data_IF_662370047733
#
_entry.id   IF_662370047733
#
_cell.length_a   1.000
_cell.length_b   1.000
_cell.length_c   1.000
_cell.angle_alpha   90.00
_cell.angle_beta   90.00
_cell.angle_gamma   90.00
#
_symmetry.space_group_name_H-M   'P 1'
#
loop_
_entity.id
_entity.type
_entity.pdbx_description
1 polymer ?
#
# COMPACT_ATOMS: atom_id res chain seq x y z
N UNK A 1 -3.48 8.25 -2.17
CA UNK A 1 -2.16 8.53 -1.32
C UNK A 1 -2.84 8.86 0.03
N UNK A 2 -2.60 8.30 0.99
CA UNK A 2 -3.22 8.68 2.60
C UNK A 2 -2.37 7.23 3.48
N UNK A 3 -2.42 7.57 4.60
CA UNK A 3 -1.91 7.16 6.00
C UNK A 3 -1.25 7.75 6.86
N UNK A 4 -0.27 8.83 6.81
CA UNK A 4 0.55 9.53 7.45
C UNK A 4 -0.40 10.08 8.83
N UNK A 5 -1.22 10.53 9.07
CA UNK A 5 -2.11 11.07 10.07
C UNK A 5 -2.82 9.81 10.55
N UNK A 6 -2.72 8.17 10.22
CA UNK A 6 -2.74 7.25 10.79
C UNK A 6 -2.30 6.33 11.58
N UNK A 7 -0.40 7.15 11.81
CA UNK A 7 0.34 5.96 12.56
C UNK A 7 0.19 6.43 13.43
N UNK A 8 0.34 5.01 14.07
CA UNK A 8 -0.16 4.29 15.48
C UNK A 8 -1.48 3.84 15.67
N UNK A 9 -2.02 3.93 14.51
CA UNK A 9 -3.82 3.27 14.37
C UNK A 9 -3.89 2.21 12.99
N UNK A 10 -2.71 1.19 12.92
CA UNK A 10 -2.88 0.36 11.91
C UNK A 10 -3.48 -0.89 11.70
N UNK A 11 -4.45 -1.17 13.05
CA UNK A 11 -5.29 -1.99 12.96
C UNK A 11 -6.85 -1.21 12.30
N UNK A 12 -7.29 -0.40 13.32
CA UNK A 12 -8.35 1.27 12.87
C UNK A 12 -8.28 0.84 11.33
N UNK A 13 -7.10 1.35 10.97
CA UNK A 13 -6.77 1.77 9.52
C UNK A 13 -7.39 0.81 8.49
N UNK A 14 -7.42 -0.21 8.56
CA UNK A 14 -7.38 -1.87 7.94
C UNK A 14 -8.86 -2.25 7.34
N UNK A 15 -9.68 -1.88 8.61
CA UNK A 15 -11.25 -1.68 8.64
C UNK A 15 -11.64 -0.57 8.02
N UNK A 16 -11.14 0.43 8.42
CA UNK A 16 -11.91 1.79 7.93
C UNK A 16 -11.64 1.93 6.25
N UNK A 17 -10.16 1.07 5.82
CA UNK A 17 -10.06 1.00 4.41
C UNK A 17 -10.91 0.25 3.44
N UNK A 18 -11.28 -1.06 3.94
CA UNK A 18 -11.89 -1.88 3.62
C UNK A 18 -13.31 -1.19 3.20
N UNK A 19 -13.61 -0.52 4.49
CA UNK A 19 -14.88 -0.61 4.24
C UNK A 19 -14.90 1.09 3.33
N UNK A 20 -14.18 1.98 3.42
CA UNK A 20 -14.02 2.81 2.32
C UNK A 20 -14.12 2.26 0.44
N UNK A 21 -13.45 1.07 0.84
CA UNK A 21 -13.45 0.59 -0.68
C UNK A 21 -14.24 -0.16 -1.29
N UNK A 22 -15.24 -0.93 -0.22
CA UNK A 22 -16.50 -1.01 -0.73
C UNK A 22 -18.06 0.12 -0.82
N UNK A 23 -17.63 0.96 0.28
CA UNK A 23 -18.44 2.15 -0.07
C UNK A 23 -18.65 2.73 -1.20
N UNK A 24 -17.17 2.92 -2.03
CA UNK A 24 -16.79 3.54 -3.31
C UNK A 24 -17.63 2.88 -3.90
N UNK A 25 -17.63 1.72 -4.03
CA UNK A 25 -17.95 0.52 -5.04
C UNK A 25 -19.23 0.62 -5.36
N UNK A 26 -20.02 0.44 -4.14
CA UNK A 26 -21.21 0.76 -4.36
C UNK A 26 -22.00 2.06 -4.24
N UNK A 27 -21.19 3.26 -4.15
CA UNK A 27 -21.84 4.76 -4.72
C UNK A 27 -21.58 4.47 -6.10
N UNK A 28 -20.48 3.57 -7.15
CA UNK A 28 -20.34 3.99 -8.42
C UNK A 28 -20.88 2.83 -8.97
N UNK A 29 -21.49 1.95 -8.46
CA UNK A 29 -22.42 0.91 -8.99
C UNK A 29 -21.44 -0.04 -9.79
N UNK A 30 -20.54 -0.25 -9.28
CA UNK A 30 -19.43 -0.94 -9.64
C UNK A 30 -18.58 -1.97 -8.20
N UNK A 31 -18.98 -3.05 -8.64
CA UNK A 31 -18.16 -4.17 -7.27
C UNK A 31 -17.17 -4.60 -7.85
N UNK A 32 -16.64 -4.02 -9.12
CA UNK A 32 -15.39 -4.75 -9.19
C UNK A 32 -14.20 -3.29 -9.41
N UNK A 33 -14.68 -2.22 -9.62
CA UNK A 33 -13.97 -1.28 -9.92
C UNK A 33 -12.42 -1.24 -9.25
N UNK A 34 -11.35 -0.98 -9.45
CA UNK A 34 -10.22 -1.19 -9.54
C UNK A 34 -9.78 -0.06 -8.50
N UNK A 35 -8.91 -0.28 -7.36
CA UNK A 35 -8.71 1.02 -6.49
C UNK A 35 -7.39 0.67 -6.02
N UNK A 36 -6.39 1.50 -6.43
CA UNK A 36 -4.92 1.63 -6.14
C UNK A 36 -4.69 2.40 -5.21
N UNK A 37 -3.75 2.42 -4.18
CA UNK A 37 -3.06 3.46 -3.38
C UNK A 37 -1.69 3.33 -3.20
N UNK A 38 -1.13 3.75 -2.17
CA UNK A 38 0.33 4.50 -2.29
C UNK A 38 0.49 4.21 -0.79
N UNK A 39 1.21 2.89 -0.46
CA UNK A 39 2.03 2.90 1.19
C UNK A 39 3.12 4.32 1.55
N UNK A 40 2.40 4.80 2.47
CA UNK A 40 3.00 5.44 3.49
C UNK A 40 4.76 5.88 2.61
N UNK A 41 5.03 7.10 2.93
CA UNK A 41 6.36 7.74 2.72
C UNK A 41 7.00 7.13 3.64
N UNK A 42 9.08 6.83 3.33
CA UNK A 42 9.41 6.73 4.54
C UNK A 42 9.96 7.55 5.31
N UNK A 43 8.92 8.69 6.31
CA UNK A 43 9.45 9.48 6.47
C UNK A 43 9.45 8.86 7.75
N UNK A 44 10.34 9.38 9.05
CA UNK A 44 10.78 9.46 9.99
C UNK A 44 9.23 9.76 11.19
N UNK A 45 8.89 8.98 11.11
CA UNK A 45 7.09 8.95 12.32
C UNK A 45 7.71 9.29 13.63
N UNK A 46 8.43 8.94 14.15
CA UNK A 46 8.68 9.70 15.17
C UNK A 46 8.10 8.43 16.58
N UNK A 47 8.10 7.40 16.75
CA UNK A 47 7.72 6.84 17.89
C UNK A 47 8.72 5.92 18.69
N UNK A 48 8.49 5.63 19.94
CA UNK A 48 10.02 5.16 21.22
C UNK A 48 10.18 3.85 20.36
N UNK A 49 8.94 3.22 20.42
CA UNK A 49 10.01 1.93 19.35
C UNK A 49 10.08 1.97 17.86
N UNK A 50 10.04 3.10 17.12
CA UNK A 50 10.07 2.50 15.82
C UNK A 50 9.17 1.35 14.94
N UNK A 51 8.30 1.32 15.41
CA UNK A 51 7.36 -0.01 15.05
C UNK A 51 6.00 0.40 14.63
N UNK A 52 5.60 2.00 14.95
CA UNK A 52 4.27 2.32 14.19
C UNK A 52 3.88 2.47 12.69
N UNK A 53 4.89 2.92 12.30
CA UNK A 53 5.55 3.04 10.21
C UNK A 53 4.71 1.59 9.83
N UNK A 54 6.19 0.98 10.37
CA UNK A 54 6.32 -0.50 10.16
C UNK A 54 4.85 -1.17 9.71
N UNK A 55 3.82 -0.97 11.21
CA UNK A 55 2.88 -1.50 11.24
C UNK A 55 1.53 -0.96 10.54
N UNK A 56 1.62 0.09 10.44
CA UNK A 56 0.86 0.54 9.02
C UNK A 56 1.07 0.39 7.93
N UNK A 57 2.62 0.61 7.53
CA UNK A 57 2.77 -0.05 5.92
C UNK A 57 2.38 -1.90 5.73
N UNK A 58 2.78 -2.27 6.96
CA UNK A 58 1.99 -3.83 6.97
C UNK A 58 0.51 -4.24 6.81
N UNK A 59 -0.16 -3.19 7.56
CA UNK A 59 -1.22 -3.13 7.13
C UNK A 59 -2.02 -2.31 5.76
N UNK A 60 -1.24 -1.37 5.19
CA UNK A 60 -1.39 -1.11 3.71
C UNK A 60 -1.04 -2.42 3.09
N UNK A 61 0.13 -2.92 3.29
CA UNK A 61 0.08 -4.42 2.15
C UNK A 61 -1.01 -5.64 2.56
N UNK A 62 -1.08 -5.83 3.53
CA UNK A 62 -2.32 -6.50 3.90
C UNK A 62 -4.00 -6.13 2.90
N UNK A 63 -4.13 -4.69 2.64
CA UNK A 63 -5.35 -4.61 2.06
C UNK A 63 -5.15 -5.38 0.77
N UNK A 64 -3.97 -5.70 0.31
CA UNK A 64 -3.63 -6.43 -1.31
C UNK A 64 -5.24 -7.54 -1.20
N UNK A 65 -5.52 -8.40 -0.43
CA UNK A 65 -6.59 -9.56 0.13
C UNK A 65 -7.59 -8.92 -0.59
N UNK A 66 -8.12 -7.53 -0.63
CA UNK A 66 -9.52 -7.04 -1.24
C UNK A 66 -9.04 -7.15 -3.22
N UNK A 67 -10.18 -7.61 -3.55
CA UNK A 67 -10.16 -7.57 -5.01
C UNK A 67 -9.48 -6.47 -5.45
N UNK A 68 -9.43 -7.00 -6.95
CA UNK A 68 -9.04 -5.09 -7.79
C UNK A 68 -8.41 -4.22 -6.92
N UNK A 69 -7.88 -4.76 -5.82
CA UNK A 69 -6.73 -3.90 -5.19
C UNK A 69 -5.23 -4.05 -5.99
N UNK A 70 -4.68 -2.82 -5.63
CA UNK A 70 -2.92 -2.46 -5.89
C UNK A 70 -2.29 -1.87 -5.23
N UNK A 71 -1.16 -1.63 -5.00
CA UNK A 71 -0.02 -0.80 -4.19
C UNK A 71 0.88 -0.30 -5.05
N UNK A 72 1.21 0.94 -4.60
CA UNK A 72 2.73 1.33 -4.82
C UNK A 72 3.37 1.67 -4.12
N UNK A 73 4.36 0.99 -3.72
CA UNK A 73 5.38 0.91 -2.70
C UNK A 73 6.65 2.43 -3.09
N UNK A 74 6.84 3.14 -1.86
CA UNK A 74 7.70 4.01 -1.57
C UNK A 74 8.93 4.56 -0.91
N UNK A 75 9.16 3.28 -0.23
CA UNK A 75 10.69 2.97 0.10
C UNK A 75 11.51 3.37 -0.12
N UNK A 76 11.95 2.92 -1.45
CA UNK A 76 12.86 3.48 -2.07
C UNK A 76 12.91 4.63 -2.73
N UNK A 77 11.93 5.31 -3.10
CA UNK A 77 11.91 6.44 -4.22
C UNK A 77 11.64 7.51 -3.09
N UNK A 78 11.56 7.81 -1.73
CA UNK A 78 10.99 8.48 -0.79
C UNK A 78 11.75 9.07 -0.12
N UNK A 79 11.64 10.21 0.98
CA UNK A 79 12.66 10.67 1.63
C UNK A 79 12.17 10.73 3.00
N UNK A 80 13.06 9.87 3.69
CA UNK A 80 13.26 9.80 5.17
C UNK A 80 13.52 11.32 6.24
N UNK A 81 13.36 12.17 5.50
CA UNK A 81 13.34 13.49 6.04
C UNK A 81 12.30 14.26 5.98
N UNK A 82 11.53 14.01 4.53
CA UNK A 82 10.27 15.02 4.15
C UNK A 82 9.16 14.19 3.73
N UNK A 83 8.21 14.17 4.98
CA UNK A 83 6.69 13.59 4.64
C UNK A 83 6.02 13.99 3.50
N UNK A 84 6.77 14.66 2.71
CA UNK A 84 5.87 15.04 1.23
C UNK A 84 6.97 14.79 0.04
N UNK A 85 7.58 13.50 0.04
CA UNK A 85 8.40 13.41 -0.71
C UNK A 85 8.30 13.99 -2.45
N UNK A 86 8.94 14.77 -2.82
CA UNK A 86 9.24 15.42 -4.28
C UNK A 86 9.00 14.24 -5.74
N UNK A 87 9.42 13.30 -5.45
CA UNK A 87 9.02 12.35 -6.24
C UNK A 87 7.59 11.47 -6.77
N UNK A 88 7.27 12.30 -7.33
CA UNK A 88 5.43 12.14 -7.14
C UNK A 88 5.29 11.04 -8.53
N UNK A 89 6.19 11.77 -9.72
CA UNK A 89 6.47 11.09 -10.84
C UNK A 89 6.39 9.38 -10.86
N UNK A 90 7.37 8.47 -10.20
CA UNK A 90 7.56 7.23 -10.19
C UNK A 90 6.17 6.32 -9.24
N UNK A 91 5.78 7.17 -8.28
CA UNK A 91 4.74 6.81 -7.83
C UNK A 91 3.56 6.81 -8.97
N UNK A 92 3.06 7.54 -9.44
CA UNK A 92 1.85 7.33 -10.26
C UNK A 92 2.33 6.29 -11.44
N UNK A 93 3.83 6.54 -11.95
CA UNK A 93 4.06 5.51 -13.28
C UNK A 93 3.87 3.82 -12.52
N UNK A 94 4.25 3.92 -11.29
CA UNK A 94 3.51 2.42 -10.32
C UNK A 94 2.59 2.24 -10.46
N UNK A 95 1.26 3.35 -10.02
CA UNK A 95 0.00 3.14 -10.23
C UNK A 95 -0.71 2.84 -11.42
N UNK A 96 0.21 3.59 -12.49
CA UNK A 96 -0.64 3.41 -13.76
C UNK A 96 -0.11 1.76 -14.60
N UNK A 97 1.14 1.16 -14.10
CA UNK A 97 1.53 -0.03 -14.37
C UNK A 97 -0.03 -1.21 -14.02
N UNK A 98 -0.08 -0.64 -12.64
CA UNK A 98 -1.03 -1.91 -11.80
C UNK A 98 -2.32 -1.57 -13.20
N UNK A 99 -2.63 -0.70 -13.77
CA UNK A 99 -3.51 0.20 -14.22
C UNK A 99 -3.89 -0.69 -16.19
N UNK A 100 -2.17 -0.65 -16.68
CA UNK A 100 -1.91 -1.04 -17.82
C UNK A 100 -2.05 -2.85 -17.71
N UNK A 101 -1.71 -3.66 -16.83
CA UNK A 101 -1.86 -5.05 -16.10
C UNK A 101 -3.06 -5.59 -16.35
N UNK A 102 -4.09 -5.00 -15.21
CA UNK A 102 -5.24 -5.21 -15.07
C UNK A 102 -6.50 -4.65 -15.39
N UNK A 103 -5.97 -3.36 -16.21
CA UNK A 103 -7.58 -3.07 -17.53
C UNK A 103 -6.91 -3.16 -18.46
N UNK A 104 -5.89 -2.76 -19.10
CA UNK A 104 -5.94 -2.59 -20.26
C UNK A 104 -4.84 -3.47 -20.85
N UNK A 105 -5.29 -5.02 -20.39
CA UNK A 105 -4.21 -5.92 -21.04
C UNK A 105 -2.83 -6.00 -21.48
N UNK A 106 -2.22 -4.73 -20.84
CA UNK A 106 -0.53 -5.04 -21.27
C UNK A 106 -0.18 -6.21 -20.97
N UNK A 107 0.50 -7.30 -21.33
CA UNK A 107 1.82 -8.13 -20.75
C UNK A 107 3.09 -7.29 -19.79
N UNK A 108 2.86 -6.50 -18.89
CA UNK A 108 4.00 -5.67 -18.44
C UNK A 108 4.13 -6.35 -16.91
N UNK A 109 5.03 -6.19 -16.37
CA UNK A 109 5.64 -6.01 -15.18
C UNK A 109 4.54 -4.63 -14.23
N UNK A 110 3.82 -5.77 -13.33
CA UNK A 110 3.29 -4.25 -12.68
C UNK A 110 3.32 -3.90 -11.29
N UNK A 111 3.72 -4.89 -10.42
CA UNK A 111 4.51 -4.82 -9.39
C UNK A 111 5.43 -6.10 -8.69
N UNK A 112 5.91 -5.47 -7.76
CA UNK A 112 7.47 -6.50 -7.45
C UNK A 112 6.76 -7.57 -6.59
N UNK A 113 8.21 -8.71 -6.27
CA UNK A 113 7.88 -10.02 -5.94
C UNK A 113 7.34 -10.04 -4.45
N UNK A 114 6.20 -10.84 -4.43
CA UNK A 114 5.36 -11.22 -2.88
C UNK A 114 6.02 -12.19 -2.73
N UNK A 115 6.12 -12.21 -1.29
CA UNK A 115 6.78 -13.49 -0.57
C UNK A 115 5.22 -14.60 -0.53
N UNK A 116 5.06 -15.90 -0.62
CA UNK A 116 4.15 -16.48 -1.12
C UNK A 116 4.12 -17.60 0.65
N UNK A 117 5.10 -17.06 1.18
CA UNK A 117 5.14 -18.06 2.75
C UNK A 117 6.11 -17.44 3.06
N UNK A 118 6.04 -17.32 4.35
CA UNK A 118 7.03 -17.02 5.68
C UNK A 118 7.24 -18.21 6.53
N UNK A 119 8.36 -19.00 6.68
CA UNK A 119 8.72 -19.87 7.72
C UNK A 119 9.43 -18.78 8.88
N UNK A 120 8.61 -19.19 10.59
CA UNK A 120 9.61 -18.82 11.21
C UNK A 120 10.10 -19.99 11.97
N UNK A 121 11.73 -19.84 11.99
CA UNK A 121 12.13 -20.61 13.49
C UNK A 121 13.07 -20.00 13.84
N UNK A 122 12.60 -19.84 15.88
CA UNK A 122 13.58 -18.94 16.37
C UNK A 122 13.93 -17.60 15.93
N UNK A 123 14.64 -17.06 15.42
CA UNK A 123 15.28 -15.93 14.91
C UNK A 123 15.39 -15.76 13.51
N UNK A 124 14.90 -16.56 12.87
CA UNK A 124 15.13 -16.84 10.97
C UNK A 124 14.14 -16.76 10.63
N UNK A 125 13.72 -16.09 9.45
CA UNK A 125 12.59 -15.84 8.16
C UNK A 125 13.63 -16.60 7.03
N UNK A 126 12.42 -17.35 7.05
CA UNK A 126 12.73 -18.16 5.19
C UNK A 126 11.42 -18.72 4.66
#
# INVERSE_FOLDING_TARGET
YQGESNVGRANQYMRLKSMLVTDWRKQFDNETMPFYYVQIAPWRYGDAEGTSSANLREAQRRMLVIPNTGMAVTLDIGNVDNIHPANKTDVGERLALWALDRQYNRAIAFSGPEPEAVTISGNELT
#
